data_IF_096779089640
#
_entry.id   IF_096779089640
#
_cell.length_a   1.000
_cell.length_b   1.000
_cell.length_c   1.000
_cell.angle_alpha   90.00
_cell.angle_beta   90.00
_cell.angle_gamma   90.00
#
_symmetry.space_group_name_H-M   'P 1'
#
loop_
_entity.id
_entity.type
_entity.pdbx_description
1 polymer ?
#
# COMPACT_ATOMS: atom_id res chain seq x y z
N UNK A 1 2.37 40.21 16.52
CA UNK A 1 3.72 39.28 16.61
C UNK A 1 3.00 38.37 17.20
N UNK A 2 3.64 37.30 16.80
CA UNK A 2 2.68 35.82 16.70
C UNK A 2 3.15 35.06 18.28
N UNK A 3 2.29 34.88 19.32
CA UNK A 3 3.41 34.05 20.78
C UNK A 3 3.16 32.88 20.34
N UNK A 4 3.38 31.94 19.02
CA UNK A 4 3.43 30.65 18.62
C UNK A 4 4.74 30.82 17.43
N UNK A 5 5.52 31.76 16.95
CA UNK A 5 6.46 31.73 16.08
C UNK A 5 7.52 30.50 17.14
N UNK A 6 7.92 29.30 15.98
CA UNK A 6 8.67 28.38 16.41
C UNK A 6 9.68 28.69 15.16
N UNK A 7 11.10 28.00 16.07
CA UNK A 7 12.18 28.05 15.16
C UNK A 7 12.47 26.72 14.86
N UNK A 8 12.94 26.37 13.72
CA UNK A 8 13.86 24.74 13.40
C UNK A 8 15.11 24.68 13.12
N UNK A 9 15.63 24.47 14.36
CA UNK A 9 17.07 23.64 14.25
C UNK A 9 17.76 22.33 13.85
N UNK A 10 19.29 22.58 13.37
CA UNK A 10 19.78 21.05 13.28
C UNK A 10 20.03 20.30 14.17
N UNK A 11 20.37 19.29 14.43
CA UNK A 11 21.34 18.84 15.41
C UNK A 11 22.92 18.64 15.13
N UNK A 12 23.68 19.15 16.11
CA UNK A 12 25.04 18.99 15.34
C UNK A 12 25.32 17.32 15.61
N UNK A 13 26.27 17.01 14.45
CA UNK A 13 26.99 15.75 14.63
C UNK A 13 27.76 15.15 15.43
N UNK A 14 28.58 16.58 15.90
CA UNK A 14 29.91 16.37 16.96
C UNK A 14 30.23 17.50 17.71
N UNK A 15 30.19 17.12 18.85
CA UNK A 15 30.72 18.48 19.93
C UNK A 15 31.64 18.04 20.72
N UNK A 16 32.24 19.53 20.66
CA UNK A 16 33.95 19.57 21.74
C UNK A 16 33.41 19.01 23.35
N UNK A 17 32.12 19.65 23.93
CA UNK A 17 32.05 19.58 25.28
C UNK A 17 31.30 18.61 25.35
N UNK A 18 31.93 17.30 26.15
CA UNK A 18 31.38 15.90 26.54
C UNK A 18 29.88 16.04 27.08
N UNK A 19 30.26 16.72 28.28
CA UNK A 19 28.78 16.85 29.03
C UNK A 19 27.83 17.59 28.47
N UNK A 20 27.82 18.23 28.03
CA UNK A 20 26.72 19.35 27.28
C UNK A 20 26.08 18.21 25.86
N UNK A 21 27.30 17.83 25.29
CA UNK A 21 26.62 15.98 24.46
C UNK A 21 25.83 14.77 25.30
N UNK A 22 26.59 14.81 26.38
CA UNK A 22 25.36 14.04 27.23
C UNK A 22 24.25 14.07 27.36
N UNK A 23 23.88 15.36 27.86
CA UNK A 23 23.07 16.19 27.78
C UNK A 23 21.56 15.75 26.78
N UNK A 24 22.51 16.36 25.78
CA UNK A 24 21.95 16.12 24.46
C UNK A 24 21.16 14.96 24.11
N UNK A 25 21.97 14.19 23.84
CA UNK A 25 22.11 12.70 24.26
C UNK A 25 20.53 12.46 24.82
N UNK A 26 20.98 12.40 26.34
CA UNK A 26 19.45 12.15 27.01
C UNK A 26 18.66 13.05 27.25
N UNK A 27 18.18 13.96 26.43
CA UNK A 27 17.10 14.90 25.84
C UNK A 27 16.59 14.58 24.31
N UNK A 28 17.42 13.86 23.90
CA UNK A 28 17.07 12.98 22.74
C UNK A 28 16.21 11.75 22.74
N UNK A 29 16.78 10.95 23.89
CA UNK A 29 16.34 9.95 24.37
C UNK A 29 14.81 10.04 25.11
N UNK A 30 15.05 10.93 26.03
CA UNK A 30 13.56 11.66 26.96
C UNK A 30 12.61 11.74 25.97
N UNK A 31 12.66 12.23 25.10
CA UNK A 31 11.74 12.74 23.94
C UNK A 31 11.22 11.83 23.50
N UNK A 32 12.04 10.85 22.67
CA UNK A 32 11.68 9.88 21.64
C UNK A 32 10.66 8.59 22.79
N UNK A 33 11.38 8.35 23.47
CA UNK A 33 10.51 7.67 24.93
C UNK A 33 9.29 8.15 25.14
N UNK A 34 9.18 9.48 25.18
CA UNK A 34 8.11 10.34 25.24
C UNK A 34 6.89 10.67 24.23
N UNK A 35 7.81 10.00 22.81
CA UNK A 35 6.61 10.10 21.78
C UNK A 35 5.97 9.25 21.65
N UNK A 36 7.01 7.99 22.06
CA UNK A 36 6.43 6.10 21.83
C UNK A 36 5.35 5.89 22.81
N UNK A 37 5.32 6.69 23.94
CA UNK A 37 4.46 6.90 25.21
C UNK A 37 2.87 7.67 24.56
N UNK A 38 3.39 9.03 24.13
CA UNK A 38 2.25 9.74 23.71
C UNK A 38 1.08 9.20 22.86
N UNK A 39 2.29 8.51 21.63
CA UNK A 39 1.45 7.94 20.04
C UNK A 39 1.95 6.98 19.83
N UNK A 40 1.75 5.69 20.30
CA UNK A 40 2.24 4.53 19.76
C UNK A 40 2.15 4.55 18.46
N UNK A 41 1.09 4.60 17.62
CA UNK A 41 0.27 4.21 16.56
C UNK A 41 0.97 5.01 15.28
N UNK A 42 1.91 6.14 16.07
CA UNK A 42 2.43 6.91 14.93
C UNK A 42 3.88 6.24 14.49
N UNK A 43 4.45 5.63 15.22
CA UNK A 43 5.81 4.75 15.02
C UNK A 43 5.48 2.99 14.74
N UNK A 44 6.65 2.77 13.93
CA UNK A 44 6.74 1.44 13.92
C UNK A 44 7.95 0.52 14.88
N UNK A 45 8.11 1.43 15.79
CA UNK A 45 9.31 0.85 17.20
C UNK A 45 8.10 0.64 17.89
N UNK A 46 8.46 -0.03 19.16
CA UNK A 46 7.99 -0.41 20.45
C UNK A 46 8.90 -0.04 21.20
N UNK A 47 8.01 1.00 22.30
CA UNK A 47 8.92 1.42 23.65
C UNK A 47 9.74 0.48 24.56
N UNK A 48 9.27 -0.81 24.26
CA UNK A 48 9.88 -2.44 24.93
C UNK A 48 11.40 -2.43 24.81
N UNK A 49 11.41 -2.19 23.14
CA UNK A 49 12.39 -2.34 22.32
C UNK A 49 13.26 -1.23 22.13
N UNK A 50 12.90 0.08 22.75
CA UNK A 50 13.68 1.40 22.60
C UNK A 50 14.29 1.55 23.87
N UNK A 51 13.70 1.21 24.90
CA UNK A 51 14.30 0.87 26.56
C UNK A 51 15.34 -0.21 26.56
N UNK A 52 15.73 -0.85 25.97
CA UNK A 52 16.65 -2.09 25.39
C UNK A 52 17.58 -1.43 25.24
N UNK A 53 17.83 -0.38 24.65
CA UNK A 53 18.82 0.10 23.78
C UNK A 53 19.99 0.68 24.47
N UNK A 54 21.43 0.42 24.38
CA UNK A 54 22.41 0.88 25.17
C UNK A 54 23.12 2.17 24.64
N UNK A 55 23.64 3.28 25.78
CA UNK A 55 23.65 4.47 25.37
C UNK A 55 24.41 4.56 23.99
N UNK A 56 25.46 3.77 23.47
CA UNK A 56 26.28 3.76 22.39
C UNK A 56 24.95 3.97 20.74
N UNK A 57 24.25 3.25 21.39
CA UNK A 57 23.36 3.43 20.32
C UNK A 57 22.83 4.39 20.23
N UNK A 58 22.29 5.21 21.35
CA UNK A 58 21.57 6.64 21.03
C UNK A 58 22.69 7.46 20.81
N UNK A 59 24.04 7.64 20.75
CA UNK A 59 25.19 8.68 20.36
C UNK A 59 25.58 7.95 18.61
N UNK A 60 25.39 6.85 18.78
CA UNK A 60 25.45 6.28 17.13
C UNK A 60 24.61 6.80 15.86
N UNK A 61 23.37 7.47 16.49
CA UNK A 61 21.92 7.75 15.92
C UNK A 61 22.54 9.26 15.86
N UNK A 62 22.76 9.88 16.37
CA UNK A 62 23.65 11.46 16.24
C UNK A 62 24.51 11.72 15.55
N UNK A 63 25.34 10.92 15.69
CA UNK A 63 27.25 10.86 15.07
C UNK A 63 26.87 9.83 13.69
N UNK A 64 25.80 9.24 13.21
CA UNK A 64 25.75 9.23 11.79
C UNK A 64 25.79 10.05 10.51
N UNK A 65 26.65 9.74 10.17
CA UNK A 65 26.69 11.10 8.85
C UNK A 65 26.00 10.73 7.88
N UNK A 66 24.79 9.73 7.62
CA UNK A 66 23.84 9.66 6.70
C UNK A 66 22.71 10.48 7.20
N UNK A 67 22.12 10.24 9.08
CA UNK A 67 21.86 11.05 9.74
C UNK A 67 21.45 12.09 10.21
N UNK A 68 20.28 12.79 9.65
CA UNK A 68 20.50 14.35 10.40
C UNK A 68 19.06 14.85 10.98
N UNK A 69 18.84 15.19 12.28
CA UNK A 69 17.73 15.02 12.99
C UNK A 69 17.72 16.80 13.38
N UNK A 70 16.11 17.12 13.29
CA UNK A 70 15.91 18.66 13.65
C UNK A 70 14.92 18.29 14.21
N UNK A 71 14.97 19.65 15.07
CA UNK A 71 13.88 19.71 16.77
C UNK A 71 13.49 21.29 15.85
N UNK A 72 12.22 21.16 16.53
CA UNK A 72 11.45 22.22 16.61
C UNK A 72 11.28 22.79 18.33
N UNK A 73 11.82 24.10 18.42
CA UNK A 73 11.83 24.82 19.61
C UNK A 73 10.57 26.56 19.30
N UNK A 74 10.27 27.03 20.27
CA UNK A 74 9.78 27.89 20.62
C UNK A 74 10.62 29.09 20.20
N UNK A 75 10.16 30.13 19.24
CA UNK A 75 11.17 30.94 18.86
C UNK A 75 11.29 32.13 20.11
N UNK A 76 12.97 32.30 20.68
CA UNK A 76 13.15 33.18 21.55
C UNK A 76 13.85 34.30 21.10
N UNK A 77 12.75 35.85 20.81
CA UNK A 77 13.80 37.13 19.98
C UNK A 77 15.12 37.41 19.88
N UNK A 78 15.55 36.75 20.95
CA UNK A 78 16.98 36.78 21.21
C UNK A 78 17.94 35.89 20.82
N UNK A 79 17.73 35.49 19.75
CA UNK A 79 18.68 34.04 19.29
C UNK A 79 18.25 34.48 17.29
N UNK A 80 19.23 35.54 17.41
CA UNK A 80 19.13 35.87 15.66
C UNK A 80 20.49 34.97 15.11
N UNK A 81 20.33 33.53 14.64
CA UNK A 81 20.88 33.28 13.34
C UNK A 81 22.33 31.93 13.68
N UNK A 82 22.21 31.82 15.43
CA UNK A 82 23.23 30.42 15.65
C UNK A 82 22.08 29.37 17.35
N UNK A 83 21.83 28.86 16.80
CA UNK A 83 21.25 28.46 18.40
C UNK A 83 22.53 27.23 18.36
N UNK A 84 23.17 27.64 19.49
CA UNK A 84 23.97 26.80 20.34
C UNK A 84 23.54 25.95 20.78
N UNK A 85 23.91 24.89 21.28
CA UNK A 85 23.16 23.64 21.95
C UNK A 85 23.02 23.76 23.21
N UNK A 86 23.20 24.81 24.19
CA UNK A 86 22.83 25.32 25.58
C UNK A 86 21.56 25.84 24.80
N UNK A 87 20.98 26.86 24.04
CA UNK A 87 19.71 27.02 23.89
C UNK A 87 19.13 25.95 23.40
N UNK A 88 19.03 25.12 22.79
CA UNK A 88 18.60 23.87 22.63
C UNK A 88 18.10 23.04 23.60
N UNK A 89 19.02 22.88 24.71
CA UNK A 89 18.53 22.30 25.92
C UNK A 89 18.22 23.17 27.12
N UNK A 90 17.96 24.63 26.78
CA UNK A 90 17.07 25.50 28.01
C UNK A 90 15.67 25.37 27.13
N UNK A 91 15.66 25.28 25.79
CA UNK A 91 13.96 25.95 25.36
C UNK A 91 13.27 23.76 24.96
N UNK A 92 12.03 23.70 25.69
CA UNK A 92 11.30 22.54 25.49
C UNK A 92 11.31 22.02 23.87
N UNK A 93 11.44 21.13 24.03
CA UNK A 93 11.22 20.19 22.37
C UNK A 93 9.68 20.12 21.70
N UNK A 94 9.27 21.38 21.30
CA UNK A 94 8.18 20.79 20.45
C UNK A 94 7.35 19.58 19.32
N UNK A 95 8.68 19.42 18.64
CA UNK A 95 8.88 18.27 17.56
C UNK A 95 10.27 17.78 17.21
N UNK A 96 10.04 17.08 16.96
CA UNK A 96 11.52 16.11 15.85
C UNK A 96 11.07 15.51 14.84
N UNK A 97 12.12 15.41 13.84
CA UNK A 97 12.20 15.02 12.59
C UNK A 97 13.83 14.31 12.37
N UNK A 98 13.76 13.24 12.38
CA UNK A 98 14.79 12.76 11.59
C UNK A 98 15.06 12.30 9.93
N UNK A 99 15.92 13.30 9.03
CA UNK A 99 16.26 13.09 7.64
C UNK A 99 17.52 11.84 7.51
N UNK A 100 16.67 10.51 7.03
CA UNK A 100 17.89 9.78 6.62
C UNK A 100 18.13 9.69 5.37
N UNK A 101 19.46 10.30 4.48
CA UNK A 101 19.86 10.11 3.59
C UNK A 101 20.35 8.57 3.24
N UNK A 102 19.81 7.88 1.97
CA UNK A 102 19.37 6.35 1.63
C UNK A 102 19.79 6.10 -0.09
N UNK A 103 20.29 5.01 -0.30
CA UNK A 103 21.15 4.66 -1.52
C UNK A 103 19.78 3.92 -2.14
N UNK A 104 19.84 3.91 -3.53
CA UNK A 104 18.72 3.45 -4.41
C UNK A 104 18.53 1.46 -4.11
N UNK A 105 19.35 0.89 -3.55
CA UNK A 105 19.52 -0.71 -3.00
C UNK A 105 18.81 -0.48 -1.94
N UNK A 106 18.99 0.38 -0.93
CA UNK A 106 18.56 0.01 0.30
C UNK A 106 17.22 0.47 0.61
N UNK A 107 16.60 0.83 -0.66
CA UNK A 107 15.13 1.29 -0.99
C UNK A 107 14.14 -0.51 -0.46
N UNK A 108 14.80 -1.14 -1.30
CA UNK A 108 14.13 -2.90 -1.46
C UNK A 108 13.82 -3.42 -0.11
N UNK A 109 14.78 -2.61 1.22
CA UNK A 109 14.53 -3.44 2.17
C UNK A 109 13.46 -2.44 3.58
N UNK A 110 13.11 -1.44 2.69
CA UNK A 110 12.34 -0.68 3.72
C UNK A 110 11.49 -1.02 4.22
N UNK A 111 10.51 -1.34 5.18
CA UNK A 111 9.58 -2.24 5.47
C UNK A 111 8.96 -1.24 6.70
N UNK A 112 7.77 -0.89 6.80
CA UNK A 112 6.91 -0.62 8.28
C UNK A 112 7.37 -1.03 9.85
N UNK A 113 7.59 -2.25 9.17
CA UNK A 113 8.05 -3.22 10.14
C UNK A 113 9.50 -3.72 10.06
N UNK A 114 10.18 -3.13 9.87
CA UNK A 114 12.16 -2.60 9.74
C UNK A 114 12.59 -1.47 9.87
N UNK A 115 13.41 -1.42 11.05
CA UNK A 115 13.73 0.09 11.29
C UNK A 115 14.68 0.48 10.69
N UNK A 116 14.51 1.58 9.77
CA UNK A 116 15.31 2.24 8.75
C UNK A 116 17.18 1.94 8.96
N UNK A 117 17.00 2.06 10.08
CA UNK A 117 18.36 2.49 10.85
C UNK A 117 19.45 0.72 10.16
N UNK A 118 18.59 -0.16 10.23
CA UNK A 118 19.41 -1.41 9.93
C UNK A 118 19.88 -1.70 8.44
N UNK A 119 19.19 -0.67 7.64
CA UNK A 119 19.74 -0.68 5.96
C UNK A 119 20.59 0.34 6.39
N UNK A 120 21.29 1.28 6.89
CA UNK A 120 22.28 2.38 6.87
C UNK A 120 23.53 1.89 7.43
N UNK A 121 23.40 0.43 7.76
CA UNK A 121 25.16 0.15 8.51
C UNK A 121 26.22 0.20 8.55
N UNK A 122 26.15 0.27 6.51
CA UNK A 122 27.89 1.06 6.68
C UNK A 122 28.14 2.16 6.48
N UNK A 123 27.31 3.13 6.58
CA UNK A 123 28.15 4.42 7.35
C UNK A 123 28.49 5.40 5.80
N UNK A 124 28.75 4.84 4.55
CA UNK A 124 29.64 5.03 3.51
C UNK A 124 28.55 6.07 2.73
N UNK A 125 29.24 7.57 2.51
CA UNK A 125 28.54 8.36 1.54
C UNK A 125 28.97 7.69 -0.15
N UNK A 126 27.62 7.89 -1.01
CA UNK A 126 27.98 7.07 -2.45
C UNK A 126 27.30 8.10 -2.97
N UNK A 127 28.06 8.57 -4.25
CA UNK A 127 27.50 9.39 -4.70
C UNK A 127 26.35 9.46 -5.57
N UNK A 128 25.18 9.17 -5.54
CA UNK A 128 24.22 8.21 -6.61
C UNK A 128 23.70 9.70 -7.68
N UNK A 129 23.27 9.28 -8.51
CA UNK A 129 22.90 10.63 -9.87
C UNK A 129 21.65 11.27 -8.76
N UNK A 130 21.03 10.55 -8.36
CA UNK A 130 19.91 11.44 -7.32
C UNK A 130 19.90 11.32 -5.85
N UNK A 131 19.90 12.24 -5.31
CA UNK A 131 19.71 11.99 -4.24
C UNK A 131 18.11 11.81 -3.51
N UNK A 132 18.27 10.36 -2.59
CA UNK A 132 17.01 10.06 -1.78
C UNK A 132 17.30 10.60 -0.50
N UNK A 133 15.87 10.97 -0.03
CA UNK A 133 15.92 11.52 1.38
C UNK A 133 14.65 10.82 1.99
N UNK A 134 15.01 10.18 3.39
CA UNK A 134 13.72 9.42 4.03
C UNK A 134 13.52 10.00 5.39
N UNK A 135 11.96 10.67 5.69
CA UNK A 135 11.64 10.82 6.76
C UNK A 135 11.33 9.79 7.53
N UNK A 136 12.20 9.70 9.00
CA UNK A 136 11.87 8.91 10.28
C UNK A 136 11.75 9.57 11.20
N UNK A 137 10.87 8.92 12.15
CA UNK A 137 10.25 9.18 13.18
C UNK A 137 9.95 10.57 13.76
N UNK A 138 9.29 11.19 12.99
CA UNK A 138 8.48 12.79 12.94
C UNK A 138 7.45 12.64 14.29
N UNK A 139 7.55 13.76 15.05
CA UNK A 139 6.67 13.74 16.17
C UNK A 139 6.53 15.18 16.04
N UNK A 140 5.39 15.96 16.70
CA UNK A 140 5.54 16.69 16.98
C UNK A 140 4.09 16.39 18.20
N UNK A 141 4.74 17.34 19.75
CA UNK A 141 4.11 17.70 20.86
C UNK A 141 2.30 17.39 20.82
N UNK A 142 1.14 16.58 21.39
CA UNK A 142 -0.14 17.15 21.40
C UNK A 142 -0.32 18.90 21.30
N UNK A 143 0.36 19.31 22.52
CA UNK A 143 -0.28 20.52 22.66
C UNK A 143 0.53 21.48 21.84
N UNK A 144 1.61 21.29 20.95
CA UNK A 144 1.70 22.34 19.77
C UNK A 144 1.11 21.41 18.36
N UNK A 145 0.14 20.69 18.35
CA UNK A 145 -0.52 20.57 17.05
C UNK A 145 -1.31 21.14 16.63
N UNK A 146 -1.22 21.43 15.20
CA UNK A 146 -2.31 22.60 14.18
C UNK A 146 -1.73 23.52 14.12
N UNK A 147 -0.51 24.03 15.04
CA UNK A 147 0.31 25.06 14.54
C UNK A 147 1.33 25.16 13.60
N UNK A 148 1.28 24.36 12.64
CA UNK A 148 1.92 24.20 10.72
C UNK A 148 3.46 23.79 11.71
N UNK A 149 3.91 23.41 12.77
CA UNK A 149 5.01 23.09 12.98
C UNK A 149 5.53 21.55 12.07
N UNK A 150 4.80 20.80 11.73
CA UNK A 150 5.49 19.67 11.15
C UNK A 150 5.67 20.55 9.56
N UNK A 151 4.74 21.13 9.03
CA UNK A 151 5.33 22.11 7.74
C UNK A 151 6.35 22.47 7.75
N UNK A 152 6.43 23.48 9.09
CA UNK A 152 8.00 24.08 9.13
C UNK A 152 9.05 23.30 9.48
N UNK A 153 9.05 21.77 10.31
CA UNK A 153 10.16 20.93 10.00
C UNK A 153 10.17 20.19 8.66
N UNK A 154 9.14 19.89 7.46
CA UNK A 154 9.68 19.27 6.42
C UNK A 154 10.10 20.38 5.60
N UNK A 155 9.98 21.76 5.35
CA UNK A 155 10.08 22.73 4.91
C UNK A 155 11.60 22.89 4.77
N UNK A 156 11.98 22.92 6.20
CA UNK A 156 13.65 23.47 6.68
C UNK A 156 14.55 21.88 6.31
N UNK A 157 13.76 20.75 6.65
CA UNK A 157 14.69 19.65 6.42
C UNK A 157 14.93 19.63 4.87
N UNK A 158 14.02 19.71 3.81
CA UNK A 158 14.13 19.72 2.64
C UNK A 158 15.28 20.78 2.04
N UNK A 159 15.07 22.18 2.76
CA UNK A 159 16.00 23.33 2.35
C UNK A 159 17.35 22.56 2.81
N UNK A 160 17.86 22.27 4.06
CA UNK A 160 18.95 21.66 4.30
C UNK A 160 19.67 21.02 3.89
N UNK A 161 18.87 19.85 2.68
CA UNK A 161 19.47 18.59 1.98
C UNK A 161 19.30 18.78 0.79
N UNK A 162 18.84 19.76 0.58
CA UNK A 162 18.73 20.25 -0.64
C UNK A 162 20.27 21.16 -1.05
N UNK A 163 21.51 20.62 -2.15
CA UNK A 163 22.65 21.54 -2.42
C UNK A 163 22.19 22.15 -3.05
N UNK A 164 22.84 23.33 -3.33
CA UNK A 164 22.65 24.07 -4.43
C UNK A 164 22.37 23.55 -6.22
N UNK A 165 22.83 22.57 -6.59
CA UNK A 165 23.15 21.73 -7.62
C UNK A 165 21.94 20.65 -8.14
N UNK A 166 21.49 19.98 -7.13
CA UNK A 166 20.78 19.00 -7.22
C UNK A 166 19.57 19.23 -7.97
N UNK A 167 19.40 18.75 -9.24
CA UNK A 167 18.48 19.22 -9.80
C UNK A 167 17.23 18.29 -9.44
N UNK A 168 17.09 16.88 -8.88
CA UNK A 168 16.28 16.84 -8.84
C UNK A 168 16.21 15.77 -7.10
N UNK A 169 15.36 15.28 -6.11
CA UNK A 169 16.46 15.01 -4.71
C UNK A 169 14.77 14.33 -4.40
N UNK A 170 14.75 12.93 -4.25
CA UNK A 170 13.43 12.36 -3.84
C UNK A 170 13.55 12.42 -2.47
N UNK A 171 12.04 12.49 -1.84
CA UNK A 171 12.04 12.27 -0.20
C UNK A 171 10.74 11.43 -0.12
N UNK A 172 11.05 10.43 0.88
CA UNK A 172 10.09 9.60 0.80
C UNK A 172 9.67 9.49 2.96
N UNK A 173 8.67 9.08 3.19
CA UNK A 173 7.86 8.81 4.45
C UNK A 173 6.98 8.04 3.84
N UNK A 174 7.06 6.83 5.23
CA UNK A 174 6.30 5.43 5.52
C UNK A 174 5.00 5.79 6.73
N UNK A 175 3.84 6.28 6.05
CA UNK A 175 2.83 6.22 7.67
C UNK A 175 2.11 5.17 7.31
N UNK A 176 1.39 4.59 8.72
CA UNK A 176 0.48 4.10 9.05
C UNK A 176 -0.74 4.41 8.37
N UNK A 177 -1.61 3.48 7.87
CA UNK A 177 -2.90 3.75 6.77
C UNK A 177 -3.72 4.10 8.03
N UNK A 178 -4.00 4.27 9.56
CA UNK A 178 -4.92 4.56 10.55
C UNK A 178 -4.52 5.97 10.89
N UNK A 179 -3.30 6.47 10.44
CA UNK A 179 -2.97 8.19 11.06
C UNK A 179 -3.52 8.75 10.26
N UNK A 180 -4.77 9.27 9.78
CA UNK A 180 -5.10 9.87 9.33
C UNK A 180 -4.50 11.76 9.27
N UNK A 181 -4.27 12.24 10.37
CA UNK A 181 -3.74 13.29 10.95
C UNK A 181 -1.93 13.03 10.16
N UNK A 182 -1.26 12.56 9.93
CA UNK A 182 -0.14 12.25 9.64
C UNK A 182 -0.23 12.82 8.03
N UNK A 183 -1.45 11.80 7.30
CA UNK A 183 -1.62 11.78 5.98
C UNK A 183 -1.56 13.50 5.51
N UNK A 184 -2.42 13.96 6.17
CA UNK A 184 -2.94 15.26 6.04
C UNK A 184 -2.01 16.41 6.39
N UNK A 185 -1.53 16.17 7.08
CA UNK A 185 0.28 17.00 6.67
C UNK A 185 1.14 16.60 5.96
N UNK A 186 1.69 15.72 5.58
CA UNK A 186 2.30 15.36 4.52
C UNK A 186 1.70 15.30 3.18
N UNK A 187 0.17 15.13 2.95
CA UNK A 187 -0.62 15.74 1.61
C UNK A 187 -0.06 17.02 1.45
N UNK A 188 -0.69 18.11 2.40
CA UNK A 188 -0.73 19.46 2.80
C UNK A 188 1.37 20.15 2.23
N UNK A 189 1.82 18.92 2.66
CA UNK A 189 3.46 19.38 1.97
C UNK A 189 3.88 18.63 0.55
N UNK A 190 2.38 18.51 0.02
CA UNK A 190 2.69 17.84 -1.59
C UNK A 190 3.44 16.42 -1.30
N UNK A 191 3.20 15.49 -0.31
CA UNK A 191 3.70 14.24 -0.32
C UNK A 191 2.68 13.37 -1.15
N UNK A 192 2.82 13.07 -2.49
CA UNK A 192 2.00 12.05 -3.10
C UNK A 192 2.01 10.32 -2.89
N UNK A 193 1.16 9.70 -2.99
CA UNK A 193 0.46 8.37 -2.36
C UNK A 193 1.79 7.91 -3.74
N UNK A 194 2.76 7.59 -3.77
CA UNK A 194 4.06 7.11 -4.76
C UNK A 194 3.93 6.08 -5.56
N UNK A 195 3.13 4.77 -4.89
CA UNK A 195 3.29 3.48 -5.65
C UNK A 195 2.30 3.15 -6.73
N UNK A 196 0.83 3.55 -6.13
CA UNK A 196 -0.55 3.65 -7.07
C UNK A 196 -0.47 4.38 -8.05
N UNK A 197 -0.15 5.73 -8.07
CA UNK A 197 0.40 6.77 -8.65
C UNK A 197 1.50 6.76 -9.94
N UNK A 198 2.70 5.96 -9.25
CA UNK A 198 3.95 6.19 -10.00
C UNK A 198 3.60 4.81 -11.29
N UNK A 199 2.74 3.44 -11.18
CA UNK A 199 2.07 2.99 -11.83
C UNK A 199 1.12 3.54 -13.22
N UNK A 200 0.51 4.01 -12.52
CA UNK A 200 -0.68 5.08 -12.97
C UNK A 200 0.08 5.98 -14.49
N UNK A 201 1.22 6.69 -13.75
CA UNK A 201 1.52 7.68 -14.52
C UNK A 201 2.45 6.75 -15.37
N UNK A 202 2.95 5.83 -15.39
CA UNK A 202 4.02 4.60 -16.25
C UNK A 202 3.16 4.67 -17.25
N UNK A 203 1.68 3.81 -17.15
CA UNK A 203 0.86 2.94 -18.14
C UNK A 203 0.16 4.38 -19.17
N UNK A 204 0.26 5.75 -18.63
CA UNK A 204 -0.41 6.79 -19.28
C UNK A 204 0.65 7.70 -19.77
N UNK A 205 1.36 7.71 -19.51
CA UNK A 205 2.34 8.89 -20.05
C UNK A 205 3.79 8.30 -20.61
N UNK A 206 4.84 7.62 -19.98
CA UNK A 206 5.84 6.95 -20.61
C UNK A 206 5.58 5.80 -21.65
N UNK A 207 4.59 4.81 -21.11
CA UNK A 207 4.32 3.87 -22.19
C UNK A 207 3.01 3.80 -22.85
N UNK A 208 2.53 4.96 -22.89
CA UNK A 208 0.78 4.77 -23.84
C UNK A 208 0.39 3.66 -24.85
N UNK A 209 -0.77 2.75 -24.23
CA UNK A 209 -0.53 1.58 -25.06
C UNK A 209 -2.33 1.90 -25.63
N UNK A 210 -2.21 1.19 -27.23
CA UNK A 210 -3.68 1.55 -27.89
C UNK A 210 -4.78 0.83 -27.06
N UNK A 211 -4.54 -0.24 -25.68
CA UNK A 211 -5.38 -0.80 -25.25
C UNK A 211 -5.60 -0.59 -23.69
N UNK A 212 -6.59 -1.15 -23.27
CA UNK A 212 -6.96 -0.32 -21.87
C UNK A 212 -6.72 -1.73 -20.59
N UNK A 213 -5.11 -1.00 -20.34
CA UNK A 213 -4.77 -2.35 -18.93
C UNK A 213 -4.99 -2.57 -17.66
N UNK A 214 -5.03 -3.65 -18.07
CA UNK A 214 -5.96 -4.51 -16.30
C UNK A 214 -4.87 -4.47 -15.18
N UNK A 215 -5.11 -3.58 -14.35
CA UNK A 215 -4.36 -3.62 -13.03
C UNK A 215 -4.73 -4.79 -12.21
N UNK A 216 -3.69 -5.70 -12.04
CA UNK A 216 -3.48 -7.03 -10.88
C UNK A 216 -2.85 -6.70 -9.67
N UNK A 217 -3.53 -7.18 -9.02
CA UNK A 217 -2.67 -7.53 -7.30
C UNK A 217 -2.45 -9.07 -7.26
N UNK A 218 -0.71 -8.80 -7.19
CA UNK A 218 0.07 -10.35 -7.04
C UNK A 218 -0.05 -10.85 -5.79
N UNK A 219 -0.64 -11.64 -5.17
CA UNK A 219 -0.21 -11.77 -3.84
C UNK A 219 0.74 -13.14 -3.79
N UNK A 220 1.88 -13.39 -2.85
CA UNK A 220 2.66 -14.03 -2.52
C UNK A 220 2.11 -14.48 -0.69
N UNK A 221 1.71 -15.73 -0.81
CA UNK A 221 1.28 -16.59 0.25
C UNK A 221 2.56 -16.67 1.29
N UNK A 222 2.91 -16.67 2.64
CA UNK A 222 4.16 -16.99 3.43
C UNK A 222 3.91 -18.06 4.45
N UNK A 223 5.05 -19.01 4.58
CA UNK A 223 4.00 -20.04 5.68
C UNK A 223 2.88 -20.42 5.56
N UNK A 224 2.41 -20.56 4.78
CA UNK A 224 0.98 -21.68 4.49
C UNK A 224 1.48 -23.28 3.79
N UNK A 225 1.10 -23.71 4.26
CA UNK A 225 0.93 -25.37 3.49
C UNK A 225 0.08 -25.68 2.76
N UNK A 226 -0.20 -25.66 1.81
CA UNK A 226 -1.36 -26.08 0.72
C UNK A 226 -1.96 -27.37 1.24
N UNK A 227 -1.21 -28.64 2.10
CA UNK A 227 -1.69 -29.52 2.34
C UNK A 227 -2.48 -29.77 3.79
N UNK A 228 -1.78 -29.10 4.33
CA UNK A 228 -1.96 -29.02 6.06
C UNK A 228 -3.35 -28.20 6.25
N UNK A 229 -2.93 -27.07 5.77
CA UNK A 229 -3.94 -25.78 5.68
C UNK A 229 -5.46 -26.00 4.59
N UNK A 230 -6.68 -26.02 5.24
CA UNK A 230 -7.66 -25.96 4.32
C UNK A 230 -7.63 -24.78 3.09
N UNK A 231 -7.58 -25.31 1.78
CA UNK A 231 -7.64 -24.18 1.28
C UNK A 231 -8.97 -23.44 0.44
N UNK A 232 -8.96 -22.44 0.72
CA UNK A 232 -10.07 -21.04 0.82
C UNK A 232 -10.52 -20.72 -0.87
N UNK A 233 -11.57 -20.97 -1.22
CA UNK A 233 -12.25 -20.03 -2.25
C UNK A 233 -13.26 -18.94 -1.55
N UNK A 234 -13.18 -17.77 -1.83
CA UNK A 234 -13.64 -16.82 -1.47
C UNK A 234 -14.27 -15.92 -2.89
N UNK A 235 -15.35 -15.15 -2.39
CA UNK A 235 -15.47 -14.13 -3.26
C UNK A 235 -15.96 -13.35 -3.12
N UNK A 236 -15.05 -11.68 -3.57
CA UNK A 236 -15.75 -10.31 -2.89
C UNK A 236 -15.52 -9.47 -4.13
N UNK A 237 -17.39 -8.88 -3.67
CA UNK A 237 -18.11 -7.62 -4.68
C UNK A 237 -16.95 -6.33 -4.64
N UNK A 238 -16.28 -5.64 -5.79
CA UNK A 238 -15.47 -4.80 -5.72
C UNK A 238 -16.73 -3.01 -5.96
N UNK A 239 -16.70 -2.14 -5.54
CA UNK A 239 -17.44 -0.78 -5.73
C UNK A 239 -17.40 -0.79 -7.02
N UNK A 240 -16.58 -0.81 -7.74
CA UNK A 240 -16.24 -0.32 -9.19
C UNK A 240 -15.47 -1.75 -9.82
N UNK A 241 -16.15 -1.89 -11.08
CA UNK A 241 -15.79 -3.31 -12.08
C UNK A 241 -14.52 -3.03 -12.75
N UNK A 242 -13.76 -3.79 -12.45
CA UNK A 242 -12.10 -3.94 -12.72
C UNK A 242 -11.92 -4.75 -14.47
N UNK A 243 -13.18 -5.65 -14.62
CA UNK A 243 -12.76 -5.47 -16.35
C UNK A 243 -14.08 -5.51 -16.85
N UNK A 244 -14.58 -4.29 -18.17
CA UNK A 244 -15.94 -4.21 -18.25
C UNK A 244 -15.66 -4.91 -19.71
N UNK A 245 -14.89 -5.66 -20.21
CA UNK A 245 -14.75 -6.57 -21.82
C UNK A 245 -14.73 -8.10 -21.16
N UNK A 246 -15.45 -7.61 -19.87
CA UNK A 246 -15.88 -9.66 -19.32
C UNK A 246 -16.64 -10.24 -20.53
N UNK A 247 -15.66 -11.28 -21.00
CA UNK A 247 -17.38 -12.31 -21.34
C UNK A 247 -17.52 -13.04 -20.78
N UNK A 248 -19.21 -12.97 -20.35
CA UNK A 248 -20.45 -13.56 -20.03
C UNK A 248 -21.12 -14.58 -21.32
N UNK A 249 -21.33 -15.54 -20.28
CA UNK A 249 -22.23 -16.75 -20.75
C UNK A 249 -23.44 -16.70 -20.35
N UNK A 250 -25.03 -16.88 -20.76
CA UNK A 250 -25.87 -16.97 -19.79
C UNK A 250 -26.53 -18.09 -20.57
N UNK A 251 -27.07 -19.44 -19.13
CA UNK A 251 -27.13 -20.77 -19.53
C UNK A 251 -28.88 -20.38 -19.18
N UNK A 252 -30.03 -20.46 -19.83
CA UNK A 252 -31.42 -20.51 -19.46
C UNK A 252 -32.55 -20.75 -20.32
N UNK A 253 -33.13 -20.84 -20.02
CA UNK A 253 -34.51 -20.76 -20.83
C UNK A 253 -34.76 -19.56 -21.84
N UNK A 254 -35.48 -20.36 -22.76
CA UNK A 254 -35.97 -19.62 -23.65
C UNK A 254 -36.59 -17.88 -23.56
N UNK A 255 -36.91 -17.63 -22.39
CA UNK A 255 -37.58 -16.18 -21.62
C UNK A 255 -35.78 -15.85 -21.24
N UNK A 256 -34.92 -16.51 -20.72
CA UNK A 256 -33.99 -15.52 -20.38
C UNK A 256 -32.74 -15.65 -21.41
N UNK A 257 -32.78 -16.42 -22.84
CA UNK A 257 -31.99 -16.24 -24.15
C UNK A 257 -32.53 -14.76 -24.82
N UNK A 258 -33.78 -15.10 -24.17
CA UNK A 258 -34.80 -13.28 -25.49
C UNK A 258 -34.03 -12.38 -24.32
N UNK A 259 -33.97 -12.32 -23.07
CA UNK A 259 -33.93 -11.35 -22.11
C UNK A 259 -31.72 -11.01 -22.82
N UNK A 260 -31.50 -11.75 -22.92
CA UNK A 260 -29.67 -11.78 -22.83
C UNK A 260 -29.75 -11.39 -24.11
N UNK A 261 -30.06 -11.95 -25.37
CA UNK A 261 -30.26 -11.22 -26.61
C UNK A 261 -30.42 -10.07 -27.08
N UNK A 262 -31.32 -9.39 -26.10
CA UNK A 262 -31.76 -7.74 -26.05
C UNK A 262 -30.26 -6.81 -24.90
N UNK A 263 -29.88 -7.81 -24.34
CA UNK A 263 -28.84 -7.26 -23.59
C UNK A 263 -27.09 -7.73 -24.43
N UNK A 264 -27.43 -8.01 -25.45
CA UNK A 264 -26.09 -8.41 -26.51
C UNK A 264 -25.27 -9.42 -25.70
N UNK A 265 -25.47 -10.02 -24.65
CA UNK A 265 -25.15 -11.37 -24.38
C UNK A 265 -25.03 -12.44 -24.74
N UNK A 266 -24.11 -13.59 -24.70
CA UNK A 266 -24.38 -14.94 -25.38
C UNK A 266 -24.77 -15.58 -24.63
N UNK A 267 -25.85 -16.57 -24.85
CA UNK A 267 -26.93 -17.38 -24.76
C UNK A 267 -26.81 -18.89 -24.96
N UNK A 268 -27.34 -19.76 -24.39
CA UNK A 268 -27.32 -21.13 -24.64
C UNK A 268 -28.46 -21.56 -24.19
N UNK A 269 -28.85 -22.84 -24.69
CA UNK A 269 -29.94 -23.31 -24.29
C UNK A 269 -29.97 -24.58 -23.59
N UNK A 270 -30.58 -25.47 -22.81
CA UNK A 270 -30.71 -26.54 -22.08
C UNK A 270 -30.04 -27.95 -23.08
N UNK A 271 -30.90 -27.75 -24.46
CA UNK A 271 -30.54 -28.23 -25.38
C UNK A 271 -28.68 -28.78 -26.23
N UNK A 272 -28.51 -27.42 -26.04
CA UNK A 272 -27.07 -27.53 -26.28
C UNK A 272 -26.10 -27.77 -25.22
N UNK A 273 -26.70 -27.87 -24.23
CA UNK A 273 -26.00 -27.87 -22.10
C UNK A 273 -25.77 -29.57 -22.92
N UNK A 274 -26.90 -30.22 -23.47
CA UNK A 274 -26.82 -32.01 -23.49
C UNK A 274 -26.03 -32.29 -24.92
N UNK A 275 -26.03 -31.71 -25.75
CA UNK A 275 -25.23 -32.00 -26.88
C UNK A 275 -23.84 -31.93 -26.37
N UNK A 276 -23.00 -30.78 -25.39
CA UNK A 276 -21.56 -30.12 -24.77
C UNK A 276 -21.39 -31.60 -24.19
N UNK A 277 -22.28 -31.91 -23.37
CA UNK A 277 -21.72 -33.14 -22.18
C UNK A 277 -21.38 -34.38 -22.62
N UNK A 278 -21.34 -35.12 -23.92
CA UNK A 278 -20.83 -35.91 -24.90
C UNK A 278 -19.21 -35.78 -24.68
N UNK A 279 -18.88 -34.51 -24.95
CA UNK A 279 -17.22 -34.62 -25.35
C UNK A 279 -16.58 -33.33 -24.32
N UNK A 280 -16.08 -33.84 -23.48
CA UNK A 280 -15.28 -33.10 -22.81
C UNK A 280 -14.03 -32.00 -23.61
N UNK A 281 -13.86 -32.27 -24.73
CA UNK A 281 -13.33 -31.49 -25.44
C UNK A 281 -13.61 -29.91 -25.60
N UNK A 282 -15.16 -29.91 -26.19
CA UNK A 282 -16.04 -28.75 -26.05
C UNK A 282 -15.92 -28.37 -24.72
N UNK A 283 -16.02 -28.76 -24.31
CA UNK A 283 -16.54 -27.88 -22.29
C UNK A 283 -15.46 -27.25 -22.57
N UNK A 284 -14.18 -27.45 -22.49
CA UNK A 284 -12.67 -27.04 -22.61
C UNK A 284 -12.57 -26.18 -23.04
N UNK A 285 -13.33 -26.15 -24.40
CA UNK A 285 -12.84 -25.04 -25.51
C UNK A 285 -14.15 -23.83 -25.01
N UNK A 286 -15.02 -24.09 -24.22
CA UNK A 286 -16.38 -22.91 -24.01
C UNK A 286 -15.68 -22.38 -22.59
N UNK A 287 -15.29 -23.29 -21.94
CA UNK A 287 -14.69 -22.46 -20.85
C UNK A 287 -13.63 -21.50 -20.38
N UNK A 288 -12.93 -21.85 -21.68
CA UNK A 288 -11.54 -20.95 -22.62
C UNK A 288 -12.22 -19.36 -22.72
N UNK A 289 -13.55 -20.22 -24.08
CA UNK A 289 -13.82 -18.73 -24.36
C UNK A 289 -14.56 -17.80 -23.39
N UNK A 290 -15.33 -18.02 -22.27
CA UNK A 290 -16.07 -16.75 -21.32
C UNK A 290 -15.40 -17.06 -20.01
N UNK A 291 -15.54 -16.06 -19.59
CA UNK A 291 -15.11 -15.80 -18.07
C UNK A 291 -15.65 -16.14 -17.10
N UNK A 292 -17.14 -15.75 -17.36
CA UNK A 292 -18.01 -16.14 -16.47
C UNK A 292 -19.22 -16.96 -16.84
N UNK A 293 -20.02 -17.93 -15.70
CA UNK A 293 -21.78 -18.20 -16.72
C UNK A 293 -22.27 -17.53 -15.42
N UNK A 294 -23.73 -17.42 -16.10
CA UNK A 294 -25.01 -17.28 -15.69
C UNK A 294 -26.03 -18.27 -15.52
N UNK A 295 -26.32 -18.76 -15.11
CA UNK A 295 -27.70 -20.01 -14.80
C UNK A 295 -28.95 -19.77 -13.98
N UNK A 296 -29.84 -20.10 -15.08
CA UNK A 296 -31.18 -19.61 -14.46
C UNK A 296 -31.35 -21.13 -13.41
N UNK A 297 -32.50 -20.66 -12.33
CA UNK A 297 -32.51 -21.37 -11.60
C UNK A 297 -32.89 -23.15 -11.98
N UNK A 298 -33.85 -22.87 -12.93
CA UNK A 298 -34.56 -24.40 -13.58
C UNK A 298 -33.23 -25.57 -13.37
N UNK A 299 -31.92 -24.47 -14.29
CA UNK A 299 -31.00 -24.99 -15.30
C UNK A 299 -30.04 -25.95 -13.77
N UNK A 300 -29.89 -24.91 -12.88
CA UNK A 300 -28.71 -25.19 -11.56
C UNK A 300 -28.92 -26.11 -11.31
N UNK A 301 -29.49 -27.03 -10.78
CA UNK A 301 -30.02 -28.00 -10.70
C UNK A 301 -29.38 -29.59 -11.43
N UNK A 302 -29.19 -29.06 -12.80
CA UNK A 302 -28.24 -30.27 -14.11
C UNK A 302 -27.14 -29.86 -13.79
N UNK A 303 -27.19 -28.88 -13.94
CA UNK A 303 -24.80 -27.93 -13.64
C UNK A 303 -23.95 -29.09 -13.51
N UNK A 304 -24.42 -29.50 -11.96
CA UNK A 304 -23.35 -30.10 -11.41
C UNK A 304 -22.70 -31.27 -11.74
N UNK A 305 -24.01 -31.95 -12.55
CA UNK A 305 -23.91 -33.46 -13.56
C UNK A 305 -23.75 -33.04 -15.27
N UNK A 306 -24.21 -32.57 -15.93
CA UNK A 306 -23.47 -31.97 -17.14
C UNK A 306 -22.05 -31.46 -16.97
N UNK A 307 -22.30 -30.13 -16.37
CA UNK A 307 -20.72 -29.35 -16.40
C UNK A 307 -19.73 -29.11 -15.36
N UNK A 308 -20.27 -30.02 -14.11
CA UNK A 308 -19.48 -29.51 -13.31
C UNK A 308 -18.10 -29.75 -13.01
N UNK A 309 -17.53 -31.41 -13.70
CA UNK A 309 -16.32 -31.40 -13.53
C UNK A 309 -15.62 -30.07 -14.60
N UNK A 310 -16.20 -29.99 -15.62
CA UNK A 310 -15.63 -29.05 -16.66
C UNK A 310 -14.98 -27.19 -15.81
N UNK A 311 -16.25 -26.89 -15.47
CA UNK A 311 -16.50 -25.70 -15.14
C UNK A 311 -16.15 -25.59 -13.59
N UNK A 312 -16.25 -26.61 -12.73
CA UNK A 312 -15.59 -26.85 -11.40
C UNK A 312 -14.14 -26.40 -11.32
N UNK A 313 -13.43 -27.11 -12.30
CA UNK A 313 -11.73 -27.11 -12.69
C UNK A 313 -11.45 -26.00 -12.81
N UNK A 314 -12.43 -25.61 -13.78
CA UNK A 314 -11.77 -23.90 -13.96
C UNK A 314 -12.19 -22.87 -13.23
N UNK A 315 -12.46 -23.49 -12.42
CA UNK A 315 -13.09 -21.94 -11.35
C UNK A 315 -14.60 -21.11 -11.81
N UNK A 316 -15.01 -21.70 -12.94
CA UNK A 316 -16.43 -20.52 -13.30
C UNK A 316 -17.82 -21.56 -13.15
N UNK A 317 -17.90 -21.61 -12.06
CA UNK A 317 -19.37 -22.24 -11.51
C UNK A 317 -20.20 -21.05 -11.89
N UNK A 318 -21.35 -21.56 -12.46
CA UNK A 318 -22.47 -20.61 -12.60
C UNK A 318 -22.50 -20.22 -11.73
N UNK A 319 -23.25 -18.58 -11.55
CA UNK A 319 -23.90 -17.73 -10.80
C UNK A 319 -25.51 -18.00 -10.64
N UNK A 320 -26.31 -18.52 -9.90
CA UNK A 320 -27.88 -17.96 -9.78
C UNK A 320 -28.38 -17.07 -10.23
N UNK A 321 -29.31 -16.84 -11.03
CA UNK A 321 -30.55 -15.77 -11.74
C UNK A 321 -32.01 -16.60 -11.66
N UNK A 322 -32.74 -15.72 -10.52
CA UNK A 322 -34.33 -15.77 -10.71
C UNK A 322 -35.02 -14.74 -12.11
N UNK A 323 -36.16 -15.17 -12.43
CA UNK A 323 -36.59 -14.54 -13.30
C UNK A 323 -37.44 -13.47 -12.58
N UNK A 324 -37.12 -12.92 -11.76
CA UNK A 324 -37.89 -11.67 -11.41
C UNK A 324 -36.71 -10.71 -11.14
N UNK A 325 -35.64 -11.12 -11.44
CA UNK A 325 -34.05 -10.14 -11.31
C UNK A 325 -33.81 -9.57 -12.36
N UNK A 326 -33.20 -8.21 -12.68
CA UNK A 326 -32.29 -7.79 -13.72
C UNK A 326 -31.59 -8.48 -14.26
N UNK A 327 -31.41 -8.72 -15.53
CA UNK A 327 -30.33 -9.23 -15.74
C UNK A 327 -28.89 -8.69 -15.75
N UNK A 328 -29.44 -7.59 -16.01
CA UNK A 328 -28.15 -6.49 -16.40
C UNK A 328 -27.54 -5.94 -15.06
N UNK A 329 -28.00 -5.92 -13.73
CA UNK A 329 -27.44 -5.42 -12.48
C UNK A 329 -26.73 -7.09 -11.76
N UNK A 330 -27.13 -8.13 -12.36
CA UNK A 330 -26.45 -9.31 -11.92
C UNK A 330 -25.18 -9.40 -13.16
N UNK A 331 -25.17 -8.68 -14.08
CA UNK A 331 -24.04 -8.97 -15.56
C UNK A 331 -23.12 -7.90 -14.54
N UNK A 332 -23.71 -6.68 -13.93
CA UNK A 332 -22.59 -5.80 -12.90
C UNK A 332 -22.33 -6.42 -11.80
N UNK A 333 -22.82 -6.99 -10.97
CA UNK A 333 -22.41 -7.75 -10.04
C UNK A 333 -21.09 -8.55 -10.34
N UNK A 334 -21.29 -9.78 -10.88
CA UNK A 334 -20.62 -10.78 -11.77
C UNK A 334 -19.01 -9.97 -12.14
N UNK A 335 -19.13 -8.81 -12.82
CA UNK A 335 -18.10 -8.02 -13.31
C UNK A 335 -17.33 -7.59 -12.38
N UNK A 336 -17.80 -7.13 -11.59
CA UNK A 336 -17.81 -6.06 -9.88
C UNK A 336 -17.01 -7.07 -9.41
N UNK A 337 -17.32 -9.24 -9.04
CA UNK A 337 -17.24 -9.88 -8.14
C UNK A 337 -15.11 -10.47 -8.56
N UNK A 338 -14.53 -10.26 -7.83
CA UNK A 338 -13.52 -10.94 -7.64
C UNK A 338 -13.33 -12.32 -6.40
N UNK A 339 -12.29 -13.45 -7.28
CA UNK A 339 -12.33 -14.53 -7.08
C UNK A 339 -11.11 -14.93 -6.22
N UNK A 340 -10.92 -14.73 -4.91
CA UNK A 340 -9.86 -15.26 -4.64
C UNK A 340 -9.69 -16.94 -3.85
N UNK A 341 -8.91 -17.77 -4.93
CA UNK A 341 -9.03 -19.42 -5.10
C UNK A 341 -7.54 -19.80 -4.79
N UNK A 342 -7.35 -20.22 -3.71
CA UNK A 342 -5.94 -21.02 -3.34
C UNK A 342 -5.99 -22.54 -4.60
N UNK A 343 -4.85 -22.36 -5.36
CA UNK A 343 -4.52 -24.14 -5.81
C UNK A 343 -3.82 -24.66 -5.10
N UNK A 344 -2.35 -24.97 -5.88
CA UNK A 344 -1.29 -25.69 -5.23
C UNK A 344 -0.51 -24.73 -4.57
N UNK A 345 -0.48 -23.57 -5.75
CA UNK A 345 0.82 -22.58 -5.57
C UNK A 345 0.61 -21.23 -4.80
N UNK A 346 1.55 -20.73 -3.86
CA UNK A 346 1.51 -19.79 -2.79
C UNK A 346 1.11 -18.50 -3.47
N UNK A 347 1.08 -18.51 -4.69
CA UNK A 347 1.20 -17.04 -5.26
C UNK A 347 -0.55 -17.06 -5.90
N UNK A 348 -1.03 -15.59 -5.90
CA UNK A 348 -2.44 -15.52 -6.67
C UNK A 348 -2.05 -14.08 -7.25
N UNK A 349 -3.03 -14.09 -8.49
CA UNK A 349 -3.15 -13.11 -9.37
C UNK A 349 -4.65 -12.38 -8.98
N UNK A 350 -4.66 -11.16 -8.81
CA UNK A 350 -6.56 -10.76 -9.10
C UNK A 350 -6.73 -9.32 -9.21
N UNK A 351 -7.48 -9.26 -10.50
CA UNK A 351 -7.63 -8.16 -10.76
C UNK A 351 -8.23 -6.87 -10.34
N UNK A 352 -7.81 -6.28 -9.87
CA UNK A 352 -8.36 -4.77 -9.22
C UNK A 352 -9.06 -3.67 -9.31
N UNK A 353 -8.12 -3.51 -10.86
CA UNK A 353 -9.04 -2.22 -11.57
C UNK A 353 -8.26 -1.90 -13.28
N UNK A 354 -8.69 -1.34 -13.62
CA UNK A 354 -8.47 -0.58 -14.92
C UNK A 354 -7.30 0.34 -14.71
N UNK A 355 -6.56 0.93 -15.72
CA UNK A 355 -6.13 2.05 -15.70
C UNK A 355 -6.58 3.15 -16.07
N UNK A 356 -7.91 3.23 -16.72
CA UNK A 356 -9.15 4.22 -16.83
C UNK A 356 -9.72 4.95 -15.60
N UNK A 357 -9.28 3.75 -14.26
CA UNK A 357 -9.52 4.18 -12.77
C UNK A 357 -8.70 5.56 -12.21
N UNK A 358 -9.92 6.23 -11.14
CA UNK A 358 -8.69 7.24 -10.65
C UNK A 358 -8.28 6.62 -9.63
N UNK A 359 -7.22 7.08 -9.11
CA UNK A 359 -6.31 7.17 -8.03
C UNK A 359 -7.23 6.35 -6.56
N UNK A 360 -8.06 6.87 -6.64
CA UNK A 360 -9.13 6.79 -5.12
C UNK A 360 -9.56 5.71 -5.10
N UNK A 361 -10.49 5.17 -6.47
CA UNK A 361 -11.30 3.83 -6.45
C UNK A 361 -9.86 3.14 -6.91
N UNK A 362 -9.63 2.42 -7.29
CA UNK A 362 -8.19 1.67 -7.95
C UNK A 362 -7.66 1.19 -6.26
N UNK A 363 -7.41 2.62 -5.09
CA UNK A 363 -7.33 2.26 -3.98
C UNK A 363 -8.35 1.70 -2.90
N UNK A 364 -9.42 2.43 -2.85
CA UNK A 364 -10.45 1.38 -2.74
C UNK A 364 -10.74 -0.07 -3.50
N UNK A 365 -10.23 -0.38 -4.44
CA UNK A 365 -10.31 -1.95 -4.46
C UNK A 365 -9.63 -2.72 -4.43
N UNK A 366 -8.22 -2.26 -4.00
CA UNK A 366 -7.09 -2.65 -3.46
C UNK A 366 -7.34 -2.78 -1.77
N UNK A 367 -7.65 -2.13 -1.08
CA UNK A 367 -7.92 -1.71 0.04
C UNK A 367 -8.47 -2.95 0.44
N UNK A 368 -10.19 -3.39 -0.09
CA UNK A 368 -11.26 -4.36 0.24
C UNK A 368 -10.38 -5.72 -0.25
N UNK A 369 -10.04 -5.86 -1.17
CA UNK A 369 -9.20 -7.27 -1.91
C UNK A 369 -8.41 -7.29 -0.85
N UNK A 370 -7.93 -6.60 -0.15
CA UNK A 370 -6.71 -7.37 0.87
C UNK A 370 -7.20 -7.31 1.94
N UNK A 371 -8.40 -6.23 2.73
CA UNK A 371 -8.63 -6.87 3.91
C UNK A 371 -9.69 -8.19 3.79
N UNK A 372 -10.02 -8.36 3.06
CA UNK A 372 -10.87 -9.67 2.49
C UNK A 372 -10.10 -10.57 2.18
N UNK A 373 -9.13 -10.71 2.08
CA UNK A 373 -7.45 -11.99 1.62
C UNK A 373 -7.43 -11.94 3.13
N UNK A 374 -7.12 -11.05 4.04
CA UNK A 374 -7.20 -11.10 4.89
C UNK A 374 -7.46 -11.85 6.35
N UNK A 375 -8.98 -11.36 5.91
CA UNK A 375 -10.19 -12.04 6.40
C UNK A 375 -9.61 -13.92 6.27
N UNK A 376 -9.93 -14.20 5.43
CA UNK A 376 -9.60 -15.43 4.70
C UNK A 376 -8.67 -16.17 5.34
N UNK A 377 -7.47 -15.46 5.48
CA UNK A 377 -6.23 -16.02 6.90
C UNK A 377 -5.98 -16.62 7.72
N UNK A 378 -5.96 -17.86 8.15
CA UNK A 378 -6.30 -18.13 9.51
C UNK A 378 -5.25 -17.85 10.94
N UNK A 379 -3.79 -16.73 10.31
CA UNK A 379 -3.40 -16.04 10.67
C UNK A 379 -3.04 -14.45 10.22
N UNK A 380 -4.03 -14.12 9.05
CA UNK A 380 -4.20 -12.87 8.94
C UNK A 380 -3.02 -12.48 8.11
N UNK A 381 -2.30 -10.84 8.47
CA UNK A 381 -1.09 -10.73 8.05
C UNK A 381 0.16 -11.46 8.65
N UNK A 382 0.21 -12.31 8.88
CA UNK A 382 1.33 -13.32 8.66
C UNK A 382 1.61 -14.16 7.82
N UNK A 383 0.55 -14.55 7.22
CA UNK A 383 0.60 -15.21 5.98
C UNK A 383 0.68 -14.86 4.85
N UNK A 384 0.76 -13.17 4.65
CA UNK A 384 1.06 -12.61 3.95
C UNK A 384 2.31 -12.40 3.78
N UNK A 385 3.30 -12.96 2.54
CA UNK A 385 4.42 -12.71 1.99
C UNK A 385 4.54 -11.35 1.49
N UNK A 386 4.13 -11.36 0.34
CA UNK A 386 4.44 -10.17 -0.39
C UNK A 386 3.03 -9.83 -1.18
N UNK A 387 2.75 -8.58 -1.39
CA UNK A 387 1.49 -7.56 -1.95
C UNK A 387 2.14 -6.77 -2.65
N UNK A 388 2.53 -7.28 -4.31
CA UNK A 388 2.93 -6.73 -5.93
C UNK A 388 1.63 -6.28 -6.52
N UNK A 389 1.77 -5.00 -6.95
CA UNK A 389 0.76 -4.25 -8.27
C UNK A 389 1.35 -4.10 -9.18
N UNK A 390 0.83 -5.02 -9.94
CA UNK A 390 0.90 -4.57 -11.67
C UNK A 390 0.41 -4.61 -12.64
N UNK A 391 0.02 -3.60 -13.34
CA UNK A 391 -0.58 -3.79 -14.73
C UNK A 391 -0.52 -4.41 -15.45
N UNK A 392 -1.14 -4.42 -16.73
CA UNK A 392 -0.66 -5.62 -17.67
C UNK A 392 1.13 -5.49 -18.42
N UNK A 393 1.20 -4.81 -18.63
CA UNK A 393 2.94 -4.37 -19.74
C UNK A 393 3.39 -3.66 -18.31
N UNK A 394 3.22 -2.93 -17.14
CA UNK A 394 3.95 -2.64 -16.42
C UNK A 394 4.72 -2.91 -15.48
N UNK A 395 6.06 -2.64 -14.95
CA UNK A 395 6.79 -3.66 -13.90
C UNK A 395 6.28 -3.52 -12.68
N UNK A 396 6.43 -4.54 -11.85
CA UNK A 396 6.00 -4.64 -10.72
C UNK A 396 6.07 -3.85 -9.71
N UNK A 397 5.17 -3.03 -9.17
CA UNK A 397 5.71 -2.35 -8.11
C UNK A 397 5.50 -3.11 -6.30
N UNK A 398 5.98 -2.77 -5.49
CA UNK A 398 5.41 -4.09 -4.34
C UNK A 398 4.96 -2.76 -3.23
N UNK A 399 3.40 -3.25 -2.77
CA UNK A 399 2.82 -2.78 -1.94
C UNK A 399 3.69 -3.23 -0.28
N UNK A 400 3.74 -4.43 -0.07
CA UNK A 400 4.48 -4.61 1.00
C UNK A 400 5.25 -6.17 1.05
#
# INVERSE_FOLDING_TARGET
MDPNAVVVATLPKRYFDKSAWDDLVSRQKSFRLFSLTSAPEAFGSTIERELQFTWDTWESRLTNPQATTFVAIPDDPASQGRLDIRQLLQHEWLGQLVLLRMYQEDRSELSANASPWTALKDGVIRDDAVPHYHFNGMFVVPAARGQGIARKLIEHAIASSTPNDAVHAKYTVIVWAKNESAKRAFETCGFKRTNVQQLLEYSNETKKRNFLETVELQIGLKNYDPQRDKRFSGTVKLPKVPRPNMAICILGDQHDIDRAKHGGVDAMSADDLKKLNKNKKLIKKLARKYDAFIASDTLIKQIPRLLGPGLSKAGKFPTPVSHAENLGDKITEVKSTIKFQLKKVLCMGVAVGNVDMTEDELIGNIMLAINYLVSLLKKGWQNVGSLTIKATMSPPKRLY
#
